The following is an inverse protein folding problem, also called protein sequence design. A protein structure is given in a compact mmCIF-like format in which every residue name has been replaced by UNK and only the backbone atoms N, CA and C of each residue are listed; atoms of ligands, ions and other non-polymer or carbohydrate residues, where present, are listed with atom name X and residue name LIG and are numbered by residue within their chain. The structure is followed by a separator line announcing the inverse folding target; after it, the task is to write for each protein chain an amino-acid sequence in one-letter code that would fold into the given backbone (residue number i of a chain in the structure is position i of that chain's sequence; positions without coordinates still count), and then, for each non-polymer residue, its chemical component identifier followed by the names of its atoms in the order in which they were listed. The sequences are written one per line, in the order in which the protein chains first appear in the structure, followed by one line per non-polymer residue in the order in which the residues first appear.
data_IF_884794295464
#
_entry.id   IF_884794295464
#
_cell.length_a   1.000
_cell.length_b   1.000
_cell.length_c   1.000
_cell.angle_alpha   90.00
_cell.angle_beta   90.00
_cell.angle_gamma   90.00
#
_symmetry.space_group_name_H-M   'P 1'
#
loop_
_entity.id
_entity.type
_entity.pdbx_description
1 polymer ?
#
# COMPACT_ATOMS: atom_id res chain seq x y z
N UNK A 1 -2.69 33.29 3.55
CA UNK A 1 -4.06 32.79 3.73
C UNK A 1 -4.47 31.99 3.80
N UNK A 2 -5.30 31.19 5.00
CA UNK A 2 -5.33 30.08 5.83
C UNK A 2 -6.52 29.41 4.65
N UNK A 3 -6.37 28.33 4.32
CA UNK A 3 -7.38 27.51 3.60
C UNK A 3 -8.19 26.49 4.59
N UNK A 4 -9.58 26.43 5.01
CA UNK A 4 -10.10 25.05 5.61
C UNK A 4 -9.73 24.01 4.58
N UNK A 5 -9.18 22.56 5.10
CA UNK A 5 -9.41 21.48 4.76
C UNK A 5 -10.55 20.65 4.56
N UNK A 6 -11.65 21.21 5.91
CA UNK A 6 -12.59 20.60 5.74
C UNK A 6 -13.82 21.80 4.53
N UNK A 7 -13.32 22.58 4.15
CA UNK A 7 -14.18 22.75 2.74
C UNK A 7 -13.80 22.45 1.92
N UNK A 8 -12.89 22.20 1.57
CA UNK A 8 -11.96 21.16 0.67
C UNK A 8 -12.76 20.03 0.18
N UNK A 9 -12.43 19.17 1.36
CA UNK A 9 -12.94 17.47 1.70
C UNK A 9 -15.05 18.40 1.19
N UNK A 10 -15.62 19.19 1.44
CA UNK A 10 -17.08 19.49 0.86
C UNK A 10 -17.07 19.49 -0.17
N UNK A 11 -16.21 20.23 -1.09
CA UNK A 11 -16.67 20.52 -2.32
C UNK A 11 -16.17 19.45 -2.83
N UNK A 12 -15.20 18.82 -2.86
CA UNK A 12 -14.61 17.10 -3.21
C UNK A 12 -16.02 16.18 -3.02
N UNK A 13 -16.89 16.93 -2.00
CA UNK A 13 -17.89 15.83 -1.75
C UNK A 13 -17.38 14.72 -1.16
N UNK A 14 -16.28 14.55 -0.34
CA UNK A 14 -15.94 14.00 0.55
C UNK A 14 -16.05 14.47 2.03
N UNK A 15 -16.38 13.15 3.25
CA UNK A 15 -16.19 13.50 4.12
C UNK A 15 -14.91 13.03 5.17
N UNK A 16 -14.74 14.08 6.21
CA UNK A 16 -13.31 13.82 6.83
C UNK A 16 -13.13 12.52 7.56
N UNK A 17 -14.27 11.86 7.95
CA UNK A 17 -14.06 10.31 8.02
C UNK A 17 -13.75 9.54 6.57
N UNK A 18 -14.23 9.61 5.71
CA UNK A 18 -13.88 9.02 4.31
C UNK A 18 -12.21 9.23 4.14
N UNK A 19 -11.84 10.30 4.44
CA UNK A 19 -10.35 10.90 3.95
C UNK A 19 -9.51 10.25 5.04
N UNK A 20 -9.56 10.36 6.29
CA UNK A 20 -8.87 9.63 7.60
C UNK A 20 -9.11 8.13 7.77
N UNK A 21 -10.06 7.32 6.96
CA UNK A 21 -10.74 6.27 6.69
C UNK A 21 -9.33 5.18 5.50
N UNK A 22 -9.31 6.51 4.16
CA UNK A 22 -8.58 6.42 3.57
C UNK A 22 -7.13 5.97 4.04
N UNK A 23 -6.51 7.57 4.88
CA UNK A 23 -5.38 7.55 4.87
C UNK A 23 -4.80 6.59 5.91
N UNK A 24 -5.53 6.11 6.69
CA UNK A 24 -5.27 4.88 7.55
C UNK A 24 -5.05 3.25 6.79
N UNK A 25 -6.04 3.20 5.58
CA UNK A 25 -5.65 2.23 4.82
C UNK A 25 -4.20 2.35 4.29
N UNK A 26 -4.32 3.27 3.53
CA UNK A 26 -3.01 3.82 2.43
C UNK A 26 -1.73 3.47 3.39
N UNK A 27 -1.70 3.88 4.88
CA UNK A 27 -0.21 3.92 5.38
C UNK A 27 -0.07 2.09 5.77
N UNK A 28 -1.21 1.48 5.64
CA UNK A 28 -1.57 -0.28 5.95
C UNK A 28 -0.50 -0.58 4.80
N UNK A 29 -1.57 -0.11 3.74
CA UNK A 29 -1.13 -0.61 2.19
C UNK A 29 0.37 -0.34 1.62
N UNK A 30 0.88 0.65 2.25
CA UNK A 30 2.28 1.19 2.16
C UNK A 30 3.35 0.23 2.89
N UNK A 31 2.69 -0.15 4.39
CA UNK A 31 4.13 -1.30 5.59
C UNK A 31 3.49 -2.23 4.40
N UNK A 32 2.98 -3.17 4.21
CA UNK A 32 2.85 -4.38 3.72
C UNK A 32 3.57 -4.10 2.07
N UNK A 33 3.39 -3.32 1.48
CA UNK A 33 4.18 -3.26 0.20
C UNK A 33 5.64 -3.04 0.51
N UNK A 34 6.23 -2.17 1.63
CA UNK A 34 7.56 -2.45 1.86
C UNK A 34 7.93 -3.87 2.47
N UNK A 35 7.13 -4.69 3.17
CA UNK A 35 7.30 -5.64 3.83
C UNK A 35 7.64 -6.98 2.51
N UNK A 36 6.39 -6.74 1.52
CA UNK A 36 6.64 -7.68 0.30
C UNK A 36 7.93 -7.25 -0.58
N UNK A 37 8.17 -6.25 -0.73
CA UNK A 37 9.68 -5.77 -1.57
C UNK A 37 10.87 -6.62 -0.69
N UNK A 38 10.71 -6.99 0.48
CA UNK A 38 11.77 -7.23 1.24
C UNK A 38 11.81 -8.73 1.42
N UNK A 39 10.84 -8.96 1.73
CA UNK A 39 10.31 -10.66 1.05
C UNK A 39 11.05 -10.88 -0.03
N UNK A 40 10.77 -10.28 -1.38
CA UNK A 40 10.49 -10.98 -2.19
C UNK A 40 12.54 -10.64 -2.75
N UNK A 41 13.40 -9.74 -2.08
CA UNK A 41 14.63 -9.34 -2.29
C UNK A 41 14.95 -10.66 -1.95
N UNK A 42 14.74 -11.06 -0.27
CA UNK A 42 15.47 -12.33 0.27
C UNK A 42 15.06 -13.72 -0.24
N UNK A 43 14.00 -14.06 -1.17
CA UNK A 43 13.47 -14.89 -1.97
C UNK A 43 14.39 -14.41 -3.36
N UNK A 44 15.03 -14.41 -3.56
CA UNK A 44 16.22 -14.10 -4.86
C UNK A 44 17.29 -14.33 -4.61
N UNK A 45 17.57 -13.92 -2.85
CA UNK A 45 19.02 -14.36 -2.61
C UNK A 45 18.98 -15.89 -2.55
N UNK A 46 17.94 -16.34 -1.79
CA UNK A 46 17.83 -17.72 -1.58
C UNK A 46 18.23 -18.78 -2.38
N UNK A 47 17.27 -17.97 -3.40
CA UNK A 47 16.64 -18.76 -5.29
C UNK A 47 17.13 -18.33 -6.21
N UNK A 48 18.59 -17.87 -6.53
CA UNK A 48 19.30 -17.64 -7.96
C UNK A 48 18.48 -18.50 -8.55
N UNK A 49 17.60 -17.58 -9.87
CA UNK A 49 16.63 -18.46 -10.55
C UNK A 49 15.70 -18.65 -10.68
N UNK A 50 14.64 -18.17 -9.59
CA UNK A 50 13.06 -18.25 -9.57
C UNK A 50 12.91 -16.89 -10.23
N UNK A 51 12.15 -17.59 -11.16
CA UNK A 51 11.12 -16.25 -12.39
C UNK A 51 10.09 -15.58 -11.31
N UNK A 52 9.59 -14.51 -11.78
CA UNK A 52 9.10 -13.56 -11.20
C UNK A 52 7.39 -13.83 -11.18
N UNK A 53 6.94 -14.91 -12.14
CA UNK A 53 5.75 -16.01 -12.20
C UNK A 53 5.71 -16.98 -10.17
N UNK A 54 6.81 -17.42 -10.46
CA UNK A 54 7.20 -17.98 -8.69
C UNK A 54 6.60 -17.56 -7.72
N UNK A 55 8.01 -16.09 -7.77
CA UNK A 55 8.17 -15.50 -6.58
C UNK A 55 6.00 -14.99 -6.32
N UNK A 56 5.47 -14.97 -7.49
CA UNK A 56 4.41 -13.81 -6.61
C UNK A 56 3.31 -15.09 -6.13
N UNK A 57 3.74 -16.17 -6.92
CA UNK A 57 2.87 -17.52 -6.17
C UNK A 57 3.08 -17.90 -5.19
N UNK A 58 4.46 -17.80 -4.87
CA UNK A 58 5.33 -18.11 -3.47
C UNK A 58 5.02 -16.94 -2.64
N UNK A 59 5.00 -15.55 -2.79
CA UNK A 59 4.47 -14.67 -1.58
C UNK A 59 3.19 -14.52 -1.23
N UNK A 60 2.56 -14.53 -2.70
CA UNK A 60 1.04 -14.19 -3.09
C UNK A 60 0.36 -13.49 -1.53
N UNK A 61 0.34 -12.10 -2.21
CA UNK A 61 -0.02 -11.00 -1.37
C UNK A 61 -1.80 -11.01 -1.46
N UNK A 62 -1.85 -11.24 -0.15
CA UNK A 62 -3.22 -10.90 -0.19
C UNK A 62 -4.17 -9.56 0.01
N UNK A 63 -3.51 -8.74 -0.42
CA UNK A 63 -3.63 -6.81 0.08
C UNK A 63 -3.82 -6.13 -1.31
N UNK A 64 -3.36 -6.72 -2.44
CA UNK A 64 -3.35 -6.19 -4.04
C UNK A 64 -4.95 -6.94 -4.42
#
# INVERSE_FOLDING_TARGET
MSFSLNSLYKEAGLSKQAVAQYDTRQKIFDNKTAQLVLEADELREYHSGYGMDRMYYTLKPDFM
#
